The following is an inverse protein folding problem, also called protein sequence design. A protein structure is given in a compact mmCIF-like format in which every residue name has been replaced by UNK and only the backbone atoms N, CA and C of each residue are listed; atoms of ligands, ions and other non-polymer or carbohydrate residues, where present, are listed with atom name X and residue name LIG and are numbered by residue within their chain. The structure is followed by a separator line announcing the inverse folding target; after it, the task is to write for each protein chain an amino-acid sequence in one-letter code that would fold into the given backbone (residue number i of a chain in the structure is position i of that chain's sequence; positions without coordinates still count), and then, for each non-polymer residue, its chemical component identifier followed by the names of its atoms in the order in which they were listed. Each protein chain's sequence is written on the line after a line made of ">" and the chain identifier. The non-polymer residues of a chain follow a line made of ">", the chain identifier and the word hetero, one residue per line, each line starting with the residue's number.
data_IF_063290926747
#
_entry.id   IF_063290926747
#
_cell.length_a   1.000
_cell.length_b   1.000
_cell.length_c   1.000
_cell.angle_alpha   90.00
_cell.angle_beta   90.00
_cell.angle_gamma   90.00
#
_symmetry.space_group_name_H-M   'P 1'
#
loop_
_entity.id
_entity.type
_entity.pdbx_description
1 polymer ?
#
# COMPACT_ATOMS: atom_id res chain seq x y z
N UNK A 1 0.10 -40.01 28.53
CA UNK A 1 0.90 -40.56 28.10
C UNK A 1 0.40 -42.06 28.50
N UNK A 2 -1.28 -42.37 28.51
CA UNK A 2 -1.47 -42.83 29.14
C UNK A 2 -3.34 -43.44 28.54
N UNK A 3 -3.25 -43.11 27.57
CA UNK A 3 -4.51 -43.00 26.95
C UNK A 3 -4.93 -44.36 26.76
N UNK A 4 -6.51 -44.93 27.11
CA UNK A 4 -6.74 -46.06 26.64
C UNK A 4 -6.86 -46.39 25.13
N UNK A 5 -6.59 -45.61 24.30
CA UNK A 5 -6.48 -45.87 23.10
C UNK A 5 -5.59 -46.43 22.59
N UNK A 6 -4.22 -46.61 23.27
CA UNK A 6 -3.12 -47.33 23.04
C UNK A 6 -3.12 -48.77 23.09
N UNK A 7 -4.31 -49.40 23.63
CA UNK A 7 -4.70 -50.90 24.10
C UNK A 7 -5.43 -51.02 22.89
N UNK A 8 -5.73 -50.54 22.02
CA UNK A 8 -7.16 -51.02 20.73
C UNK A 8 -5.87 -51.01 19.62
N UNK A 9 -5.88 -52.42 19.05
CA UNK A 9 -4.87 -52.59 17.88
C UNK A 9 -5.68 -51.64 16.27
N UNK A 10 -6.79 -51.83 16.18
CA UNK A 10 -7.20 -51.17 15.10
C UNK A 10 -7.04 -49.50 15.19
N UNK A 11 -6.57 -48.73 16.52
CA UNK A 11 -6.13 -47.43 16.58
C UNK A 11 -4.51 -46.86 16.15
N UNK A 12 -4.18 -46.64 15.00
CA UNK A 12 -3.09 -46.10 14.76
C UNK A 12 -2.68 -45.28 15.18
N UNK A 13 -1.58 -44.58 16.53
CA UNK A 13 -1.40 -43.58 17.19
C UNK A 13 -0.24 -43.28 16.55
N UNK A 14 -0.01 -41.83 16.13
CA UNK A 14 1.82 -41.45 16.39
C UNK A 14 1.91 -40.27 17.17
N UNK A 15 3.01 -40.07 17.97
CA UNK A 15 3.34 -39.14 19.25
C UNK A 15 3.12 -38.17 18.56
N UNK A 16 2.39 -37.20 17.87
CA UNK A 16 2.19 -36.21 17.26
C UNK A 16 3.16 -35.57 16.47
N UNK A 17 3.78 -36.77 15.92
CA UNK A 17 4.92 -36.87 14.39
C UNK A 17 4.41 -35.61 13.33
N UNK A 18 3.28 -34.91 13.22
CA UNK A 18 3.10 -34.64 12.05
C UNK A 18 3.72 -33.21 11.68
N UNK A 19 4.23 -33.06 12.07
CA UNK A 19 5.25 -31.41 11.70
C UNK A 19 6.65 -32.20 12.27
N UNK A 20 6.99 -33.07 12.70
CA UNK A 20 8.37 -33.70 13.18
C UNK A 20 9.15 -34.13 11.66
N UNK A 21 9.23 -33.16 10.80
CA UNK A 21 9.67 -33.24 9.45
C UNK A 21 11.07 -32.33 9.60
N UNK A 22 12.14 -32.47 8.62
CA UNK A 22 13.12 -31.57 8.41
C UNK A 22 12.80 -30.25 7.71
N UNK A 23 11.67 -30.46 6.66
CA UNK A 23 10.87 -29.40 5.77
C UNK A 23 9.98 -28.53 6.58
N UNK A 24 8.94 -28.89 7.72
CA UNK A 24 8.52 -28.27 8.58
C UNK A 24 9.43 -27.27 9.07
N UNK A 25 10.38 -27.95 10.29
CA UNK A 25 11.24 -27.59 10.82
C UNK A 25 12.15 -26.38 10.73
N UNK A 26 12.58 -26.48 8.79
CA UNK A 26 13.46 -25.36 8.36
C UNK A 26 12.24 -24.03 7.78
N UNK A 27 11.02 -24.57 7.53
CA UNK A 27 10.20 -23.31 6.88
C UNK A 27 9.82 -22.51 8.49
N UNK A 28 9.34 -23.48 9.94
CA UNK A 28 9.07 -22.88 10.52
C UNK A 28 10.24 -21.88 11.28
N UNK A 29 11.44 -22.88 10.97
CA UNK A 29 12.77 -21.48 11.32
C UNK A 29 12.77 -20.20 10.21
N UNK A 30 12.63 -20.67 8.99
CA UNK A 30 13.07 -19.28 8.22
C UNK A 30 11.49 -18.12 8.44
N UNK A 31 10.71 -18.66 8.99
CA UNK A 31 9.43 -17.76 9.28
C UNK A 31 9.52 -16.69 10.66
N UNK A 32 9.76 -17.65 11.42
CA UNK A 32 10.60 -17.40 12.71
C UNK A 32 11.39 -16.02 12.37
N UNK A 33 12.78 -16.58 11.71
CA UNK A 33 13.92 -15.25 11.67
C UNK A 33 12.92 -14.40 10.87
N UNK A 34 12.36 -14.55 10.10
CA UNK A 34 11.72 -13.41 9.51
C UNK A 34 11.01 -12.12 10.37
N UNK A 35 10.25 -12.80 11.24
CA UNK A 35 9.10 -11.98 12.13
C UNK A 35 10.54 -11.29 13.23
N UNK A 36 11.43 -12.31 13.80
CA UNK A 36 12.74 -11.49 14.12
C UNK A 36 13.20 -10.48 14.19
N UNK A 37 13.78 -10.20 12.50
CA UNK A 37 14.18 -9.24 11.43
C UNK A 37 12.92 -8.36 11.58
N UNK A 38 11.89 -8.59 11.52
CA UNK A 38 10.42 -7.57 11.29
C UNK A 38 10.45 -6.63 12.77
N UNK A 39 10.61 -7.79 13.57
CA UNK A 39 10.71 -6.96 15.37
C UNK A 39 11.64 -5.98 15.70
N UNK A 40 12.71 -6.59 15.06
CA UNK A 40 14.13 -5.52 15.31
C UNK A 40 14.35 -4.59 14.25
N UNK A 41 13.49 -4.69 13.40
CA UNK A 41 13.69 -3.15 12.93
C UNK A 41 11.75 -2.31 12.83
N UNK A 42 11.80 -2.94 13.88
CA UNK A 42 10.32 -1.66 14.40
C UNK A 42 9.19 -1.81 13.47
N UNK A 43 9.14 -2.90 12.22
CA UNK A 43 8.50 -3.38 11.67
C UNK A 43 7.01 -3.69 11.95
N UNK A 44 5.58 -4.07 11.67
CA UNK A 44 5.08 -5.10 11.91
C UNK A 44 5.48 -6.45 11.62
N UNK A 45 4.76 -7.23 12.79
CA UNK A 45 5.30 -8.78 12.65
C UNK A 45 3.75 -9.06 12.53
N UNK A 46 3.58 -9.67 11.45
CA UNK A 46 2.50 -10.48 11.30
C UNK A 46 2.10 -11.69 12.24
N UNK A 47 2.89 -12.38 12.23
CA UNK A 47 2.71 -13.66 13.09
C UNK A 47 2.39 -13.12 15.06
N UNK A 48 2.63 -12.00 15.34
CA UNK A 48 2.96 -11.61 16.84
C UNK A 48 1.46 -11.62 17.62
N UNK A 49 1.80 -12.97 18.36
CA UNK A 49 0.71 -13.26 19.19
C UNK A 49 -0.30 -12.50 20.48
N UNK A 50 0.64 -10.91 19.88
CA UNK A 50 0.13 -10.44 21.52
C UNK A 50 0.16 -8.56 20.48
N UNK A 51 -0.44 -8.71 19.24
CA UNK A 51 -0.38 -6.90 19.01
C UNK A 51 -1.96 -6.38 19.66
N UNK A 52 -1.39 -5.26 19.94
CA UNK A 52 -2.94 -4.75 20.12
C UNK A 52 -4.04 -4.57 19.04
N UNK A 53 -5.08 -5.67 18.32
CA UNK A 53 -5.59 -5.72 17.66
C UNK A 53 -6.00 -7.02 17.58
N UNK A 54 -5.21 -8.43 17.66
CA UNK A 54 -5.28 -9.36 17.67
C UNK A 54 -3.94 -10.11 16.42
N UNK A 55 -4.01 -11.21 16.12
CA UNK A 55 -3.28 -11.88 15.14
C UNK A 55 -4.15 -11.29 13.73
N UNK A 56 -3.12 -11.20 12.63
CA UNK A 56 -3.40 -10.44 11.78
C UNK A 56 -3.90 -11.91 10.82
N UNK A 57 -4.77 -12.20 10.22
CA UNK A 57 -4.94 -13.45 9.41
C UNK A 57 -4.24 -13.24 8.20
N UNK A 58 -4.11 -14.43 7.81
CA UNK A 58 -3.38 -14.84 6.20
C UNK A 58 -4.12 -13.80 5.17
N UNK A 59 -5.15 -13.38 5.04
CA UNK A 59 -5.76 -12.49 4.10
C UNK A 59 -5.42 -11.62 4.13
N UNK A 60 -5.17 -11.16 5.23
CA UNK A 60 -5.37 -9.68 5.33
C UNK A 60 -4.00 -9.12 5.36
N UNK A 61 -3.12 -9.51 5.97
CA UNK A 61 -2.23 -9.59 5.94
C UNK A 61 -1.36 -9.29 4.84
N UNK A 62 -0.79 -9.93 3.44
CA UNK A 62 -0.98 -9.04 2.34
C UNK A 62 -1.25 -7.67 2.34
N UNK A 63 -2.56 -7.26 2.51
CA UNK A 63 -3.29 -6.12 2.24
C UNK A 63 -2.23 -4.66 3.17
N UNK A 64 -1.31 -5.07 3.68
CA UNK A 64 -0.73 -3.86 4.84
C UNK A 64 0.25 -3.39 4.17
N UNK A 65 1.21 -4.06 3.25
CA UNK A 65 1.86 -3.18 2.34
C UNK A 65 1.30 -2.66 1.49
N UNK A 66 0.49 -3.14 0.51
CA UNK A 66 -0.40 -1.53 -0.67
C UNK A 66 -0.98 -0.85 0.17
N UNK A 67 -1.92 -1.07 1.33
CA UNK A 67 -2.04 0.21 2.05
C UNK A 67 -1.04 1.37 2.56
N UNK A 68 -0.36 0.67 2.90
CA UNK A 68 1.62 1.56 3.56
C UNK A 68 1.68 2.74 2.50
N UNK A 69 1.92 1.40 1.22
CA UNK A 69 2.09 2.64 0.08
C UNK A 69 0.99 3.22 -0.41
N UNK A 70 -0.12 3.18 -0.22
CA UNK A 70 -1.30 4.27 -1.10
C UNK A 70 -0.88 5.16 0.35
N UNK A 71 -0.65 5.19 1.64
CA UNK A 71 -0.65 5.97 2.66
C UNK A 71 0.58 7.25 1.79
N UNK A 72 1.84 6.76 1.35
CA UNK A 72 2.81 7.01 1.14
C UNK A 72 2.19 7.99 -0.23
N UNK A 73 1.68 7.17 -1.02
CA UNK A 73 1.30 8.06 -2.37
C UNK A 73 0.70 9.47 -1.72
N UNK A 74 -0.53 8.96 -1.18
CA UNK A 74 -1.07 10.23 -0.37
C UNK A 74 -0.22 11.13 0.16
N UNK A 75 0.85 11.10 1.30
CA UNK A 75 1.73 11.74 1.40
C UNK A 75 2.59 12.86 0.36
N UNK A 76 3.17 12.14 -0.59
CA UNK A 76 3.62 12.84 -1.69
C UNK A 76 2.94 13.75 -2.16
N UNK A 77 1.50 13.77 -2.32
CA UNK A 77 1.03 13.95 -2.78
C UNK A 77 -0.06 15.27 -2.05
N UNK A 78 0.09 15.17 -0.97
CA UNK A 78 -0.30 16.66 0.24
C UNK A 78 0.24 17.28 -0.02
N UNK A 79 -0.32 18.50 0.68
CA UNK A 79 0.26 19.81 0.52
C UNK A 79 0.50 20.37 2.00
N UNK A 80 -0.20 19.57 2.85
CA UNK A 80 -0.27 19.71 4.22
C UNK A 80 -0.51 18.38 5.24
N UNK A 81 -0.45 18.89 6.22
CA UNK A 81 -1.30 17.45 6.94
C UNK A 81 -2.52 17.36 6.76
N UNK A 82 -2.72 15.94 6.61
CA UNK A 82 -4.97 15.94 6.54
C UNK A 82 -5.44 16.41 8.18
N UNK A 83 -6.57 16.44 8.19
CA UNK A 83 -7.49 16.62 9.03
C UNK A 83 -8.04 15.20 9.89
N UNK A 84 -8.24 14.13 8.72
CA UNK A 84 -8.64 13.20 8.78
C UNK A 84 -7.81 11.82 7.16
N UNK A 85 -8.03 10.96 7.86
CA UNK A 85 -7.78 9.82 6.96
C UNK A 85 -8.67 8.49 6.97
N UNK A 86 -9.65 8.10 6.04
CA UNK A 86 -10.14 7.32 6.15
C UNK A 86 -9.56 5.89 5.57
N UNK A 87 -10.02 4.87 5.68
CA UNK A 87 -9.85 3.53 4.77
C UNK A 87 -10.90 2.69 4.76
N UNK A 88 -11.25 2.66 3.40
CA UNK A 88 -12.44 1.83 3.13
C UNK A 88 -12.19 0.49 2.10
N UNK A 89 -12.93 -0.62 3.02
CA UNK A 89 -12.42 -1.93 2.87
C UNK A 89 -13.83 -2.34 2.03
N UNK A 90 -13.65 -2.58 0.59
CA UNK A 90 -14.34 -2.88 -0.05
C UNK A 90 -14.62 -4.58 -0.90
N UNK A 91 -15.55 -5.18 -0.65
CA UNK A 91 -15.90 -6.67 -1.31
C UNK A 91 -15.40 -7.98 -0.47
N UNK A 92 -14.47 -9.12 -0.78
CA UNK A 92 -14.11 -10.12 0.14
C UNK A 92 -13.59 -10.27 1.18
N UNK A 93 -12.59 -8.85 0.86
CA UNK A 93 -11.67 -8.55 2.28
C UNK A 93 -12.08 -7.66 3.40
N UNK A 94 -13.42 -7.21 2.90
CA UNK A 94 -14.45 -6.69 3.84
C UNK A 94 -15.25 -7.42 5.08
N UNK A 95 -15.31 -9.08 4.84
CA UNK A 95 -15.59 -10.08 5.34
C UNK A 95 -14.80 -10.32 6.40
N UNK A 96 -13.05 -10.26 6.52
CA UNK A 96 -12.30 -10.70 7.12
C UNK A 96 -12.45 -9.78 8.87
N UNK A 97 -11.26 -10.68 9.81
CA UNK A 97 -11.05 -9.72 11.28
C UNK A 97 -10.06 -9.35 11.46
N UNK A 98 -9.66 -8.43 12.34
CA UNK A 98 -8.79 -7.29 12.20
C UNK A 98 -8.21 -6.70 11.54
N UNK A 99 -9.54 -6.20 10.73
CA UNK A 99 -8.70 -4.85 9.45
C UNK A 99 -8.75 -3.76 10.38
N UNK A 100 -8.58 -3.02 11.30
CA UNK A 100 -8.29 -1.83 11.97
C UNK A 100 -6.48 -1.37 11.83
N UNK A 101 -6.10 -3.12 11.28
CA UNK A 101 -4.47 -2.43 11.52
C UNK A 101 -4.34 -2.07 10.07
N UNK A 102 -5.46 -1.52 9.01
CA UNK A 102 -4.84 -1.04 8.04
C UNK A 102 -5.00 0.22 8.05
N UNK A 103 -5.53 1.09 9.10
CA UNK A 103 -5.58 1.87 9.43
C UNK A 103 -4.30 2.41 9.62
N UNK A 104 -3.42 1.54 10.55
CA UNK A 104 -2.22 1.80 11.14
C UNK A 104 -1.67 1.90 9.79
N UNK A 105 -1.56 1.24 8.77
CA UNK A 105 -0.50 0.76 7.42
C UNK A 105 -0.80 1.93 6.92
N UNK A 106 -1.94 2.63 6.83
CA UNK A 106 -2.42 3.81 5.84
C UNK A 106 -1.70 5.13 6.11
N UNK A 107 -2.00 5.21 7.92
CA UNK A 107 -0.62 6.00 8.60
C UNK A 107 0.28 6.21 8.73
N UNK A 108 1.11 5.36 8.85
CA UNK A 108 2.79 5.29 8.77
C UNK A 108 3.56 5.30 7.33
N UNK A 109 2.37 4.69 6.25
CA UNK A 109 2.70 5.13 5.04
C UNK A 109 2.70 7.06 4.93
N UNK A 110 1.56 7.60 5.62
CA UNK A 110 1.41 8.96 5.17
C UNK A 110 2.37 9.46 5.82
N UNK A 111 2.73 9.25 7.40
CA UNK A 111 3.54 9.98 7.72
C UNK A 111 5.15 10.18 7.27
N UNK A 112 5.69 8.72 7.00
CA UNK A 112 6.78 8.42 6.17
C UNK A 112 6.73 9.23 5.34
N UNK A 113 6.22 9.87 4.59
CA UNK A 113 6.56 10.59 3.07
C UNK A 113 6.73 12.29 3.63
N UNK A 114 6.33 12.59 5.39
CA UNK A 114 5.99 13.60 5.43
C UNK A 114 7.44 14.40 6.81
N UNK A 115 7.52 13.34 6.96
CA UNK A 115 8.76 13.25 8.37
C UNK A 115 10.19 12.18 8.45
N UNK A 116 10.79 13.11 8.85
CA UNK A 116 12.50 12.94 8.91
C UNK A 116 12.60 11.44 9.48
N UNK A 117 11.64 11.52 10.60
CA UNK A 117 11.46 10.50 11.77
C UNK A 117 11.11 8.98 11.59
N UNK A 118 11.73 7.86 12.12
CA UNK A 118 11.21 6.72 11.79
C UNK A 118 10.01 6.70 12.32
N UNK A 119 8.75 6.19 11.47
CA UNK A 119 7.62 5.50 11.87
C UNK A 119 7.07 4.15 11.50
N UNK A 120 6.88 3.97 12.57
CA UNK A 120 6.65 2.25 13.09
C UNK A 120 5.23 2.28 13.51
N UNK A 121 4.65 1.30 13.88
CA UNK A 121 3.54 0.15 14.04
C UNK A 121 3.41 1.22 15.49
N UNK A 122 4.12 1.07 16.07
CA UNK A 122 3.97 1.42 17.76
C UNK A 122 3.61 2.86 18.03
N UNK A 123 4.64 3.40 16.93
CA UNK A 123 4.48 5.20 17.78
C UNK A 123 3.40 5.90 16.18
N UNK A 124 3.38 5.28 14.99
CA UNK A 124 1.63 6.23 14.27
C UNK A 124 0.61 6.60 15.49
N UNK A 125 0.32 5.79 16.43
CA UNK A 125 -0.85 6.06 16.49
C UNK A 125 -0.44 8.21 17.37
N UNK A 126 0.51 7.53 18.46
CA UNK A 126 0.97 8.78 18.96
C UNK A 126 1.11 9.89 18.13
N UNK A 127 2.20 9.90 16.90
CA UNK A 127 2.29 10.64 15.89
C UNK A 127 1.12 11.33 15.30
N UNK A 128 0.05 10.34 14.88
CA UNK A 128 -1.51 10.86 14.54
C UNK A 128 -2.40 11.85 15.41
N UNK A 129 -2.22 11.10 16.58
CA UNK A 129 -2.52 12.17 17.94
C UNK A 129 -1.89 13.36 17.85
N UNK A 130 -0.29 13.29 18.19
CA UNK A 130 0.46 14.86 18.38
C UNK A 130 0.13 15.69 17.02
N UNK A 131 -0.53 14.88 15.62
CA UNK A 131 -0.35 15.65 14.54
C UNK A 131 -2.33 16.36 14.72
N UNK A 132 -2.85 15.97 15.47
CA UNK A 132 -4.59 16.10 15.34
C UNK A 132 -5.01 15.16 13.87
N UNK A 133 -4.35 13.99 13.59
CA UNK A 133 -5.04 13.57 12.48
C UNK A 133 -5.60 12.12 12.91
N UNK A 134 -6.89 12.90 12.64
CA UNK A 134 -8.12 11.04 13.02
C UNK A 134 -7.72 9.82 12.02
N UNK A 135 -8.13 8.82 12.44
CA UNK A 135 -8.23 7.79 11.61
C UNK A 135 -9.73 7.06 11.23
N UNK A 136 -10.61 6.77 10.54
CA UNK A 136 -11.41 6.22 10.48
C UNK A 136 -11.22 5.15 9.55
N UNK A 137 -11.68 3.61 9.44
CA UNK A 137 -12.15 2.61 8.65
C UNK A 137 -13.40 1.60 8.64
N UNK A 138 -14.49 1.81 7.58
CA UNK A 138 -15.47 1.61 7.38
C UNK A 138 -15.00 0.20 6.21
N UNK A 139 -15.90 -0.97 6.48
CA UNK A 139 -16.29 -1.71 5.40
C UNK A 139 -17.85 -2.18 4.67
N UNK A 140 -17.47 -2.26 3.31
CA UNK A 140 -18.70 -2.34 2.27
C UNK A 140 -18.30 -4.57 1.77
N UNK A 141 -19.42 -4.54 2.20
CA UNK A 141 -19.69 -6.12 0.85
C UNK A 141 -19.35 -5.64 -0.15
N UNK A 142 -19.78 -4.93 -0.81
CA UNK A 142 -20.20 -4.39 -2.43
C UNK A 142 -18.69 -3.62 -2.52
N UNK A 143 -18.27 -4.15 -3.81
CA UNK A 143 -16.94 -3.69 -4.44
C UNK A 143 -17.75 -3.12 -5.91
N UNK A 144 -17.36 -1.97 -6.16
CA UNK A 144 -17.82 -1.70 -7.70
C UNK A 144 -17.08 -2.39 -8.82
N UNK A 145 -15.54 -2.86 -8.76
CA UNK A 145 -14.74 -3.29 -10.17
C UNK A 145 -13.74 -4.37 -9.72
N UNK A 146 -13.59 -4.66 -8.03
CA UNK A 146 -12.38 -5.43 -8.25
C UNK A 146 -13.34 -6.37 -6.94
N UNK A 147 -12.57 -7.62 -7.24
CA UNK A 147 -13.14 -8.67 -5.73
C UNK A 147 -13.01 -8.55 -4.39
N UNK A 148 -12.21 -7.23 -4.04
CA UNK A 148 -11.49 -6.37 -3.15
C UNK A 148 -10.90 -5.20 -3.48
N UNK A 149 -11.00 -4.20 -2.64
CA UNK A 149 -10.37 -2.89 -3.35
C UNK A 149 -10.12 -2.02 -1.95
N UNK A 150 -9.05 -1.67 -1.47
CA UNK A 150 -9.22 -0.22 -0.56
C UNK A 150 -8.92 0.79 -1.01
N UNK A 151 -9.98 1.75 -0.47
CA UNK A 151 -9.76 3.33 -0.83
C UNK A 151 -9.07 3.78 0.44
N UNK A 152 -7.78 4.64 0.18
CA UNK A 152 -7.54 5.22 1.53
C UNK A 152 -7.77 6.55 0.74
N UNK A 153 -8.23 7.37 1.70
CA UNK A 153 -8.51 8.32 1.68
C UNK A 153 -7.72 9.96 2.67
N UNK A 154 -7.78 11.09 2.28
CA UNK A 154 -7.11 12.16 3.07
C UNK A 154 -8.27 12.96 2.79
N UNK A 155 -8.49 13.54 3.95
CA UNK A 155 -9.29 15.21 4.10
C UNK A 155 -8.69 16.33 5.07
N UNK A 156 -8.43 17.45 4.56
CA UNK A 156 -7.42 18.50 4.38
C UNK A 156 -8.48 19.44 5.00
N UNK A 157 -7.37 20.61 5.96
CA UNK A 157 -8.50 21.33 6.41
C UNK A 157 -8.96 22.42 5.69
N UNK A 158 -8.59 22.50 4.23
CA UNK A 158 -9.52 23.55 3.47
C UNK A 158 -10.91 22.88 2.52
N UNK A 159 -10.73 21.24 3.11
CA UNK A 159 -11.64 20.62 2.95
C UNK A 159 -11.95 19.61 1.24
N UNK A 160 -10.84 19.96 1.01
CA UNK A 160 -10.35 19.07 0.00
C UNK A 160 -9.71 18.22 0.54
N UNK A 161 -9.64 17.31 -0.76
CA UNK A 161 -9.96 15.27 -0.60
C UNK A 161 -9.01 14.87 -1.68
N UNK A 162 -8.41 13.94 -1.21
CA UNK A 162 -7.14 13.01 -1.92
C UNK A 162 -7.05 11.61 -1.47
N UNK A 163 -7.37 10.98 -2.74
CA UNK A 163 -8.11 9.24 -3.18
C UNK A 163 -7.23 8.52 -3.20
N UNK A 164 -6.56 6.88 -2.94
CA UNK A 164 -6.10 6.28 -3.92
C UNK A 164 -6.29 5.19 -3.31
N UNK A 165 -6.69 4.05 -4.53
CA UNK A 165 -7.61 2.68 -3.86
C UNK A 165 -5.96 2.32 -4.49
N UNK A 166 -6.04 0.68 -4.00
CA UNK A 166 -5.34 -0.53 -4.37
C UNK A 166 -6.05 -1.63 -3.89
N UNK A 167 -5.71 -2.48 -5.03
CA UNK A 167 -6.21 -3.70 -4.81
C UNK A 167 -4.89 -5.14 -4.71
N UNK A 168 -4.83 -6.27 -4.73
CA UNK A 168 -4.16 -7.48 -4.85
C UNK A 168 -4.65 -8.48 -5.84
N UNK A 169 -4.05 -8.80 -7.21
CA UNK A 169 -3.85 -9.71 -8.24
C UNK A 169 -3.32 -10.49 -8.51
N UNK A 170 -4.54 -11.72 -8.90
CA UNK A 170 -4.08 -13.06 -9.29
C UNK A 170 -3.37 -13.97 -8.02
N UNK A 171 -3.34 -15.22 -8.34
CA UNK A 171 -2.27 -15.93 -7.13
C UNK A 171 -1.51 -15.90 -6.48
N UNK A 172 -0.75 -14.42 -6.81
CA UNK A 172 0.95 -13.88 -6.37
C UNK A 172 0.64 -12.71 -5.76
N UNK A 173 -0.79 -12.41 -5.72
CA UNK A 173 -1.09 -11.41 -4.83
C UNK A 173 -0.31 -10.12 -5.27
N UNK A 174 -0.17 -9.82 -6.52
CA UNK A 174 0.30 -8.91 -7.21
C UNK A 174 -0.37 -7.59 -6.46
N UNK A 175 0.56 -6.72 -6.21
CA UNK A 175 -0.10 -5.25 -5.52
C UNK A 175 -0.08 -4.11 -6.62
N UNK A 176 -1.46 -4.02 -6.90
CA UNK A 176 -1.35 -2.71 -7.87
C UNK A 176 -2.26 -1.43 -7.08
N UNK A 177 -2.08 -0.36 -7.49
CA UNK A 177 -2.53 1.23 -7.30
C UNK A 177 -3.96 0.98 -8.97
N UNK A 178 -4.97 1.20 -8.32
CA UNK A 178 -5.78 1.11 -9.45
C UNK A 178 -6.63 2.43 -9.31
N UNK A 179 -6.38 3.07 -8.79
CA UNK A 179 -7.30 4.64 -8.65
C UNK A 179 -6.44 5.50 -7.94
N UNK A 180 -6.43 6.94 -8.19
CA UNK A 180 -6.26 8.06 -7.64
C UNK A 180 -6.71 9.14 -8.41
N UNK A 181 -7.31 9.79 -7.35
CA UNK A 181 -8.49 10.83 -7.14
C UNK A 181 -9.47 10.46 -8.59
N UNK A 182 -10.08 9.58 -8.35
CA UNK A 182 -11.51 9.36 -8.90
C UNK A 182 -10.97 8.64 -10.41
N UNK A 183 -9.61 8.69 -10.90
CA UNK A 183 -9.43 8.61 -12.28
C UNK A 183 -8.70 6.91 -11.63
N UNK A 184 -9.17 6.06 -12.69
CA UNK A 184 -8.98 4.35 -12.95
C UNK A 184 -7.89 4.23 -13.87
N UNK A 185 -6.72 3.40 -13.07
CA UNK A 185 -5.69 2.85 -14.13
C UNK A 185 -5.56 1.35 -13.15
N UNK A 186 -4.06 0.98 -13.68
CA UNK A 186 -3.78 -0.51 -13.15
C UNK A 186 -2.29 -0.26 -13.54
N UNK A 187 -1.72 0.07 -12.10
CA UNK A 187 -0.21 -0.62 -12.15
C UNK A 187 0.32 -1.13 -10.69
N UNK A 188 1.77 -1.70 -11.39
CA UNK A 188 1.75 -2.31 -9.95
C UNK A 188 2.74 -1.09 -8.92
N UNK A 189 2.47 -1.54 -7.39
CA UNK A 189 2.69 -0.71 -7.00
C UNK A 189 4.24 -1.09 -5.96
N UNK A 190 5.06 -0.73 -7.10
CA UNK A 190 6.23 -1.26 -7.03
C UNK A 190 7.32 -0.35 -7.87
N UNK A 191 8.81 -0.18 -7.07
CA UNK A 191 9.52 0.87 -7.75
C UNK A 191 9.29 2.35 -7.94
N UNK A 192 10.35 2.87 -8.56
CA UNK A 192 9.84 4.64 -8.56
C UNK A 192 8.61 4.63 -9.49
N UNK A 193 7.65 5.88 -8.82
CA UNK A 193 6.64 6.10 -9.90
C UNK A 193 6.46 7.57 -9.86
N UNK A 194 6.60 8.11 -11.35
CA UNK A 194 6.62 9.40 -11.49
C UNK A 194 5.03 9.40 -11.71
N UNK A 195 4.58 10.46 -10.76
CA UNK A 195 3.09 10.84 -10.97
C UNK A 195 2.56 12.56 -11.70
N UNK A 196 2.13 12.45 -12.57
CA UNK A 196 1.52 14.28 -12.66
C UNK A 196 0.24 13.97 -13.36
N UNK A 197 -0.80 15.26 -12.48
CA UNK A 197 -1.74 15.87 -13.37
C UNK A 197 -1.11 16.85 -13.98
N UNK A 198 -2.01 16.85 -15.30
CA UNK A 198 -1.62 18.24 -16.13
C UNK A 198 -3.03 18.32 -17.10
N UNK A 199 -3.02 19.61 -17.50
CA UNK A 199 -4.03 19.90 -18.56
C UNK A 199 -3.55 19.01 -20.00
N UNK A 200 -5.02 18.07 -20.63
CA UNK A 200 -4.19 17.60 -21.57
C UNK A 200 -4.34 17.76 -22.98
N UNK A 201 -3.19 18.69 -23.33
CA UNK A 201 -3.22 18.83 -24.98
C UNK A 201 -2.46 17.87 -25.52
N UNK A 202 -2.92 18.30 -26.89
CA UNK A 202 -2.10 17.65 -28.00
C UNK A 202 -1.12 17.97 -27.60
N UNK A 203 0.24 16.71 -27.87
CA UNK A 203 1.63 16.14 -27.12
C UNK A 203 2.19 16.19 -25.82
N UNK A 204 1.05 16.08 -25.01
CA UNK A 204 1.60 16.50 -23.31
C UNK A 204 2.50 15.26 -23.11
N UNK A 205 1.57 13.98 -23.57
CA UNK A 205 2.26 12.96 -23.38
C UNK A 205 3.50 12.54 -24.00
N UNK A 206 3.69 13.19 -25.15
CA UNK A 206 4.75 13.32 -25.81
C UNK A 206 6.01 14.23 -25.71
N UNK A 207 5.38 15.21 -25.06
CA UNK A 207 6.73 15.98 -24.14
C UNK A 207 7.38 15.39 -22.91
N UNK A 208 6.54 14.54 -22.19
CA UNK A 208 6.64 13.99 -20.64
C UNK A 208 7.88 12.73 -21.59
N UNK A 209 7.27 12.12 -22.27
CA UNK A 209 7.90 11.09 -22.50
C UNK A 209 9.77 11.53 -23.16
N UNK A 210 9.64 12.51 -24.33
CA UNK A 210 10.93 12.87 -24.88
C UNK A 210 11.54 13.36 -24.01
N UNK A 211 11.19 14.65 -22.70
CA UNK A 211 12.00 14.75 -21.85
C UNK A 211 12.82 13.85 -20.86
N UNK A 212 12.26 12.93 -20.29
CA UNK A 212 12.67 11.50 -19.92
C UNK A 212 13.81 10.57 -20.88
N UNK A 213 13.26 10.75 -22.03
CA UNK A 213 14.35 9.68 -22.66
C UNK A 213 15.32 10.15 -23.01
N UNK A 214 15.24 11.65 -23.15
CA UNK A 214 16.34 12.44 -23.25
C UNK A 214 17.74 12.51 -22.45
N UNK A 215 16.99 12.43 -20.95
CA UNK A 215 17.96 12.11 -20.20
C UNK A 215 18.08 10.74 -20.07
N UNK A 216 18.13 9.90 -20.50
CA UNK A 216 18.45 8.32 -20.65
C UNK A 216 16.99 7.58 -19.29
N UNK A 217 16.20 8.10 -18.83
CA UNK A 217 15.40 7.57 -18.29
C UNK A 217 14.36 6.66 -19.05
N UNK A 218 14.65 5.21 -18.34
CA UNK A 218 13.39 4.42 -19.11
C UNK A 218 12.20 4.70 -18.56
N UNK A 219 10.78 4.04 -18.88
CA UNK A 219 9.67 4.14 -18.81
C UNK A 219 9.12 2.29 -18.87
N UNK A 220 9.33 1.89 -17.52
CA UNK A 220 8.92 0.38 -17.53
C UNK A 220 7.14 0.34 -17.72
N UNK A 221 6.76 0.98 -17.17
CA UNK A 221 5.26 0.66 -17.38
C UNK A 221 4.52 2.58 -17.23
N UNK A 222 3.55 2.30 -18.03
CA UNK A 222 2.47 3.84 -18.17
C UNK A 222 1.59 3.71 -17.49
N UNK A 223 0.89 4.04 -17.10
CA UNK A 223 -0.85 4.01 -17.15
C UNK A 223 -1.50 5.42 -17.54
N UNK A 224 -2.09 5.94 -18.10
CA UNK A 224 -2.66 7.19 -18.15
C UNK A 224 -4.18 7.02 -18.21
N UNK A 225 -5.37 8.38 -17.22
CA UNK A 225 -6.23 8.24 -16.97
C UNK A 225 -6.66 10.14 -17.50
N UNK A 226 -7.95 10.13 -18.04
CA UNK A 226 -8.24 11.70 -18.30
C UNK A 226 -9.13 11.47 -16.96
N UNK A 227 -9.43 13.09 -16.50
CA UNK A 227 -10.28 13.76 -15.82
C UNK A 227 -12.00 13.02 -15.87
N UNK A 228 -12.20 12.50 -15.09
CA UNK A 228 -14.34 12.46 -15.30
C UNK A 228 -14.57 13.62 -15.50
N UNK A 229 -14.87 14.64 -15.11
CA UNK A 229 -14.65 15.76 -15.27
C UNK A 229 -13.55 17.06 -15.39
N UNK A 230 -13.47 17.96 -16.63
CA UNK A 230 -12.50 18.84 -16.83
C UNK A 230 -11.71 18.20 -18.17
N UNK A 231 -10.98 18.92 -18.20
CA UNK A 231 -9.79 19.00 -19.29
C UNK A 231 -8.79 18.35 -18.92
N UNK A 232 -8.47 17.90 -17.70
CA UNK A 232 -7.33 17.23 -17.11
C UNK A 232 -6.79 15.95 -17.20
N UNK A 233 -5.60 15.46 -17.60
CA UNK A 233 -5.17 13.76 -17.22
C UNK A 233 -4.13 13.80 -16.46
N UNK A 234 -4.23 12.61 -16.01
CA UNK A 234 -3.32 12.18 -14.81
C UNK A 234 -2.49 11.08 -15.22
N UNK A 235 -1.37 10.98 -15.17
CA UNK A 235 -0.09 10.20 -15.92
C UNK A 235 0.75 9.33 -14.69
N UNK A 236 0.12 7.73 -14.47
CA UNK A 236 1.77 7.48 -13.73
C UNK A 236 2.76 6.55 -14.54
N UNK A 237 4.01 7.13 -14.47
CA UNK A 237 4.67 6.31 -15.04
C UNK A 237 5.87 5.63 -14.42
N UNK A 238 6.10 4.17 -14.30
CA UNK A 238 7.32 3.51 -13.26
C UNK A 238 8.76 3.72 -13.95
N UNK A 239 9.62 4.01 -13.77
CA UNK A 239 10.84 4.39 -14.01
C UNK A 239 11.91 3.54 -13.61
N UNK A 240 12.90 3.24 -14.42
CA UNK A 240 13.99 2.57 -13.84
C UNK A 240 14.97 3.35 -12.57
N UNK A 241 15.34 4.60 -12.59
CA UNK A 241 16.10 5.16 -12.27
C UNK A 241 15.03 6.93 -11.37
N UNK A 242 15.82 7.70 -10.25
CA UNK A 242 15.48 8.60 -9.62
C UNK A 242 15.25 9.88 -10.91
N UNK A 243 14.18 10.31 -10.96
CA UNK A 243 14.15 11.85 -12.25
C UNK A 243 14.63 12.94 -11.15
N UNK A 244 15.77 13.18 -11.76
CA UNK A 244 16.12 14.89 -11.36
C UNK A 244 15.73 15.57 -10.86
N UNK A 245 15.47 16.60 -9.98
CA UNK A 245 14.65 17.52 -9.45
C UNK A 245 14.55 19.08 -10.97
N UNK A 246 15.80 18.94 -11.89
CA UNK A 246 15.40 19.73 -13.23
C UNK A 246 14.84 19.61 -14.10
N UNK A 247 14.86 17.81 -14.26
CA UNK A 247 14.16 16.75 -15.14
C UNK A 247 12.74 17.27 -14.53
N UNK A 248 12.28 16.77 -13.66
CA UNK A 248 10.84 17.41 -13.17
C UNK A 248 10.36 18.41 -12.76
N UNK A 249 11.19 19.39 -13.04
CA UNK A 249 10.95 21.06 -13.01
C UNK A 249 10.54 21.09 -14.59
N UNK A 250 11.27 20.90 -15.59
CA UNK A 250 11.29 21.10 -17.55
C UNK A 250 10.43 20.18 -17.46
N UNK A 251 9.68 18.77 -17.22
CA UNK A 251 8.39 18.35 -17.39
C UNK A 251 7.10 19.27 -16.93
N UNK A 252 7.25 19.59 -15.91
CA UNK A 252 6.19 20.35 -14.81
C UNK A 252 5.84 21.67 -15.83
N UNK A 253 6.99 22.57 -16.53
CA UNK A 253 6.87 23.08 -17.56
C UNK A 253 5.85 22.95 -18.56
N UNK A 254 6.49 22.06 -19.19
CA UNK A 254 6.39 21.41 -20.54
C UNK A 254 5.09 20.94 -20.56
N UNK A 255 4.22 20.74 -19.71
CA UNK A 255 2.76 20.06 -19.75
C UNK A 255 2.01 21.15 -18.54
N UNK A 256 2.42 22.18 -18.07
CA UNK A 256 1.33 22.65 -17.36
C UNK A 256 1.02 22.28 -15.71
N UNK A 257 1.94 20.97 -15.31
CA UNK A 257 1.78 19.97 -14.62
C UNK A 257 1.21 21.00 -13.25
N UNK A 258 -0.23 20.46 -12.90
CA UNK A 258 -0.76 20.80 -11.37
C UNK A 258 0.05 20.24 -10.49
N UNK A 259 0.26 19.27 -10.42
CA UNK A 259 1.24 17.82 -9.41
C UNK A 259 1.87 17.28 -10.91
N UNK A 260 3.30 17.72 -9.77
CA UNK A 260 3.88 16.37 -10.05
C UNK A 260 4.50 15.85 -9.28
N UNK A 261 4.80 14.58 -9.25
CA UNK A 261 5.46 13.92 -7.43
C UNK A 261 6.21 12.81 -8.17
N UNK A 262 7.37 11.97 -7.87
CA UNK A 262 8.52 11.28 -7.97
C UNK A 262 8.09 10.68 -6.32
N UNK A 263 7.51 9.32 -6.32
CA UNK A 263 7.43 8.62 -5.33
C UNK A 263 8.15 6.95 -5.28
N UNK A 264 8.87 6.61 -4.32
CA UNK A 264 8.89 5.48 -4.72
C UNK A 264 8.26 4.39 -4.11
N UNK A 265 8.09 3.48 -4.13
CA UNK A 265 6.67 2.24 -3.96
C UNK A 265 7.45 1.18 -3.42
N UNK A 266 9.04 0.64 -3.19
CA UNK A 266 9.41 -0.62 -3.11
C UNK A 266 9.13 -0.81 -1.86
#
# INVERSE_FOLDING_TARGET
>A
TDSPLFDLPQVVVTPHLGASTSEAQDRAGTDVAKSVLLALAGEFVPEAVNVSGGAVGDEVAPWLDIVRKQGVVLGALAKTVPTSVSVDVYGELASETALDILKLSALRGLFSAVTDEPITFVNTPARAAERGVASELTTSAESPNHRSVVDVRAVYPDGSQLNVSGTLTGPKQVQKIVNINGRNFELRAEGLNLIASYADKPGSLGKIGTILGNEGIDIQAAALSQDVDGPGATVLLRVNIPVPPETQAAIRDAVDATTLELVDLS
#
